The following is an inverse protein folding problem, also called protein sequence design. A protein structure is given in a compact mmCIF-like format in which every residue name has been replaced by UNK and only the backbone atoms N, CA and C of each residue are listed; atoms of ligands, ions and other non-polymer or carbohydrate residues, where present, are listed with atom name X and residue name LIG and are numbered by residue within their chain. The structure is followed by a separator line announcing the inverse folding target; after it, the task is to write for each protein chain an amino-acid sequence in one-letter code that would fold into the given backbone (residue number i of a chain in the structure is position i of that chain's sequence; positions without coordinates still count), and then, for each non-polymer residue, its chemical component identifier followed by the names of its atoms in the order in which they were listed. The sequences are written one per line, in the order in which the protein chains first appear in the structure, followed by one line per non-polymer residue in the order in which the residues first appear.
data_IF_667825529251
#
_entry.id   IF_667825529251
#
_cell.length_a   1.000
_cell.length_b   1.000
_cell.length_c   1.000
_cell.angle_alpha   90.00
_cell.angle_beta   90.00
_cell.angle_gamma   90.00
#
_symmetry.space_group_name_H-M   'P 1'
#
loop_
_entity.id
_entity.type
_entity.pdbx_description
1 polymer ?
#
# COMPACT_ATOMS: atom_id res chain seq x y z
N UNK A 1 -45.70 5.90 22.52
CA UNK A 1 -45.28 5.08 22.59
C UNK A 1 -44.77 3.58 22.02
N UNK A 2 -45.88 2.81 21.10
CA UNK A 2 -45.32 1.88 20.27
C UNK A 2 -44.89 2.39 19.11
N UNK A 3 -45.27 3.53 18.35
CA UNK A 3 -44.65 4.04 16.99
C UNK A 3 -43.12 4.66 17.25
N UNK A 4 -42.75 5.28 18.48
CA UNK A 4 -41.18 4.96 18.75
C UNK A 4 -40.62 4.06 19.42
N UNK A 5 -40.70 2.84 20.02
CA UNK A 5 -40.79 1.53 19.89
C UNK A 5 -40.28 1.00 18.92
N UNK A 6 -41.32 0.77 18.04
CA UNK A 6 -41.58 0.21 16.40
C UNK A 6 -39.66 1.15 15.77
N UNK A 7 -39.85 2.42 16.05
CA UNK A 7 -38.59 2.95 15.19
C UNK A 7 -37.33 2.66 15.74
N UNK A 8 -36.96 2.62 16.86
CA UNK A 8 -35.63 2.50 17.55
C UNK A 8 -35.42 0.66 17.37
N UNK A 9 -36.56 -0.23 17.16
CA UNK A 9 -36.08 -1.66 17.00
C UNK A 9 -35.76 -1.74 15.66
N UNK A 10 -36.51 -1.22 14.43
CA UNK A 10 -36.32 -0.74 13.31
C UNK A 10 -34.82 -0.14 12.69
N UNK A 11 -33.96 0.71 13.40
CA UNK A 11 -33.02 1.58 13.48
C UNK A 11 -31.90 0.39 13.92
N UNK A 12 -32.32 0.11 15.24
CA UNK A 12 -31.16 -1.34 16.04
C UNK A 12 -30.77 -2.43 14.88
N UNK A 13 -32.21 -2.71 13.93
CA UNK A 13 -32.27 -3.75 13.11
C UNK A 13 -31.60 -3.46 11.77
N UNK A 14 -31.35 -2.52 11.09
CA UNK A 14 -31.36 -1.57 9.96
C UNK A 14 -29.58 -1.53 10.70
N UNK A 15 -29.24 -1.10 11.61
CA UNK A 15 -27.38 -1.20 11.83
C UNK A 15 -26.90 -2.37 11.81
N UNK A 16 -27.93 -3.66 12.56
CA UNK A 16 -27.59 -4.81 12.80
C UNK A 16 -27.09 -5.62 11.37
N UNK A 17 -28.28 -4.91 10.21
CA UNK A 17 -27.73 -6.00 8.97
C UNK A 17 -27.12 -5.35 8.01
N UNK A 18 -26.70 -4.17 8.25
CA UNK A 18 -25.96 -3.08 7.13
C UNK A 18 -24.57 -3.18 7.22
N UNK A 19 -24.18 -4.19 7.85
CA UNK A 19 -22.14 -3.91 7.73
C UNK A 19 -21.64 -4.76 7.52
N UNK A 20 -22.21 -6.36 7.48
CA UNK A 20 -21.71 -7.41 6.75
C UNK A 20 -21.32 -7.13 5.09
N UNK A 21 -22.24 -6.68 4.69
CA UNK A 21 -22.43 -5.88 2.96
C UNK A 21 -21.15 -4.79 2.99
N UNK A 22 -21.15 -3.84 4.17
CA UNK A 22 -19.98 -2.35 3.99
C UNK A 22 -18.79 -3.37 4.12
N UNK A 23 -18.56 -4.11 4.45
CA UNK A 23 -16.97 -4.75 5.39
C UNK A 23 -16.32 -5.66 4.35
N UNK A 24 -17.19 -6.23 3.01
CA UNK A 24 -16.19 -6.81 2.21
C UNK A 24 -15.77 -6.22 0.79
N UNK A 25 -15.75 -4.70 1.08
CA UNK A 25 -15.70 -3.22 -0.56
C UNK A 25 -14.93 -2.51 0.32
N UNK A 26 -13.87 -2.97 1.30
CA UNK A 26 -12.50 -1.98 1.83
C UNK A 26 -11.59 -2.47 1.51
N UNK A 27 -10.77 -1.93 0.56
CA UNK A 27 -9.35 -2.58 0.19
C UNK A 27 -8.66 -1.57 1.40
N UNK A 28 -7.50 -2.90 1.95
CA UNK A 28 -6.67 -1.88 3.01
C UNK A 28 -5.63 -0.35 2.54
N UNK A 29 -6.34 0.94 2.17
CA UNK A 29 -5.43 1.70 2.01
C UNK A 29 -5.21 1.52 3.81
N UNK A 30 -3.71 2.70 4.26
CA UNK A 30 -2.73 2.53 5.83
C UNK A 30 -3.39 3.77 5.91
N UNK A 31 -4.77 3.49 6.61
CA UNK A 31 -5.64 4.59 7.84
C UNK A 31 -4.72 4.63 9.02
N UNK A 32 -4.73 5.39 9.91
CA UNK A 32 -4.77 4.94 11.16
C UNK A 32 -5.84 4.23 12.14
N UNK A 33 -4.69 4.33 13.57
CA UNK A 33 -5.97 2.76 14.02
C UNK A 33 -7.20 3.30 14.73
N UNK A 34 -7.79 4.23 14.05
CA UNK A 34 -9.22 4.75 14.85
C UNK A 34 -10.45 3.99 13.56
N UNK A 35 -9.53 3.71 12.18
CA UNK A 35 -10.60 3.58 11.20
C UNK A 35 -10.52 1.59 11.30
N UNK A 36 -9.81 1.02 11.91
CA UNK A 36 -9.94 -0.20 11.58
C UNK A 36 -10.72 -0.94 12.33
N UNK A 37 -11.70 -0.48 13.28
CA UNK A 37 -12.47 -1.38 13.73
C UNK A 37 -14.02 -1.01 12.58
N UNK A 38 -14.08 -1.33 11.92
CA UNK A 38 -15.67 -1.20 10.55
C UNK A 38 -16.39 -0.03 11.11
N UNK A 39 -16.32 0.50 11.85
CA UNK A 39 -17.54 1.26 12.52
C UNK A 39 -16.75 2.57 12.27
N UNK A 40 -17.45 3.59 12.10
CA UNK A 40 -17.04 5.03 11.88
C UNK A 40 -17.76 5.34 12.98
N UNK A 41 -17.30 6.73 14.02
CA UNK A 41 -17.83 7.37 14.55
C UNK A 41 -19.12 8.27 14.84
N UNK A 42 -19.28 8.56 13.38
CA UNK A 42 -20.02 9.06 12.63
C UNK A 42 -21.43 8.71 12.80
N UNK A 43 -21.15 7.15 12.43
CA UNK A 43 -21.93 6.16 12.32
C UNK A 43 -22.89 6.21 13.52
N UNK A 44 -22.03 6.11 14.60
CA UNK A 44 -22.50 5.99 16.13
C UNK A 44 -23.01 7.15 16.35
N UNK A 45 -22.15 8.26 16.42
CA UNK A 45 -23.23 9.47 16.78
C UNK A 45 -24.61 9.46 16.01
N UNK A 46 -24.68 9.18 14.75
CA UNK A 46 -25.71 9.31 13.80
C UNK A 46 -27.43 8.31 14.53
N UNK A 47 -26.83 7.34 15.05
CA UNK A 47 -27.66 6.19 15.69
C UNK A 47 -28.13 6.67 17.08
N UNK A 48 -27.30 7.33 17.93
CA UNK A 48 -27.56 8.23 19.31
C UNK A 48 -28.48 9.22 18.83
N UNK A 49 -28.14 10.06 17.94
CA UNK A 49 -29.10 11.45 17.36
C UNK A 49 -30.31 10.60 17.03
N UNK A 50 -30.39 9.50 16.27
CA UNK A 50 -31.90 9.12 16.09
C UNK A 50 -32.40 8.45 16.92
N UNK A 51 -31.90 8.10 18.31
CA UNK A 51 -32.10 7.15 19.18
C UNK A 51 -33.09 8.53 20.68
N UNK A 52 -32.71 10.00 20.25
CA UNK A 52 -33.23 11.01 20.78
C UNK A 52 -31.86 11.59 22.01
N UNK A 53 -30.93 10.99 22.01
CA UNK A 53 -29.95 11.46 23.09
C UNK A 53 -29.57 13.08 22.22
N UNK A 54 -29.08 14.03 23.41
CA UNK A 54 -28.71 15.25 22.71
C UNK A 54 -27.34 15.66 22.67
N UNK A 55 -26.74 16.27 21.96
CA UNK A 55 -25.22 16.63 21.75
C UNK A 55 -24.82 16.25 23.06
N UNK A 56 -25.10 16.97 24.34
CA UNK A 56 -24.65 17.25 25.87
C UNK A 56 -24.23 15.71 26.05
N UNK A 57 -25.73 14.57 26.25
CA UNK A 57 -25.34 13.31 26.45
C UNK A 57 -24.28 12.47 25.35
N UNK A 58 -24.45 12.56 24.22
CA UNK A 58 -23.69 11.85 22.89
C UNK A 58 -22.44 11.80 23.47
N UNK A 59 -21.46 12.32 23.75
CA UNK A 59 -20.35 13.09 24.29
C UNK A 59 -19.75 12.33 25.27
N UNK A 60 -20.15 12.01 26.42
CA UNK A 60 -20.68 11.03 27.97
C UNK A 60 -20.73 9.33 27.62
N UNK A 61 -21.99 9.47 26.61
CA UNK A 61 -22.15 8.44 26.13
C UNK A 61 -20.97 7.30 25.66
N UNK A 62 -20.61 8.46 24.94
CA UNK A 62 -19.00 7.80 23.96
C UNK A 62 -17.81 7.29 24.83
N UNK A 63 -17.80 8.42 25.65
CA UNK A 63 -16.93 8.10 26.95
C UNK A 63 -16.65 6.89 27.94
N UNK A 64 -18.39 6.67 28.07
CA UNK A 64 -18.84 5.57 29.08
C UNK A 64 -18.97 4.52 28.36
N UNK A 65 -18.97 4.20 26.96
CA UNK A 65 -19.26 3.55 26.20
C UNK A 65 -17.26 2.23 26.05
N UNK A 66 -16.40 3.59 26.40
CA UNK A 66 -15.25 2.32 26.30
C UNK A 66 -14.83 1.75 27.07
N UNK A 67 -15.54 1.95 28.70
CA UNK A 67 -15.88 1.02 30.15
C UNK A 67 -16.92 0.40 30.01
N UNK A 68 -17.89 0.41 29.08
CA UNK A 68 -18.30 -0.97 28.32
C UNK A 68 -17.74 -1.98 27.90
N UNK A 69 -16.63 -1.33 26.85
CA UNK A 69 -15.91 -2.48 26.25
C UNK A 69 -14.96 -3.15 27.08
N UNK A 70 -14.50 -2.31 27.91
CA UNK A 70 -13.25 -2.68 28.95
C UNK A 70 -14.63 -4.24 29.78
N UNK A 71 -15.18 -4.02 30.33
CA UNK A 71 -16.50 -4.81 30.92
C UNK A 71 -16.79 -5.90 30.18
N UNK A 72 -17.46 -5.93 28.70
CA UNK A 72 -17.16 -6.53 28.24
C UNK A 72 -16.00 -7.98 27.64
N UNK A 73 -14.67 -7.27 28.05
CA UNK A 73 -13.74 -8.24 27.40
C UNK A 73 -13.11 -8.99 28.65
N UNK A 74 -13.62 -8.49 29.89
CA UNK A 74 -13.52 -9.22 31.22
C UNK A 74 -14.99 -9.91 31.58
N UNK A 75 -16.05 -10.09 30.87
CA UNK A 75 -17.27 -10.81 31.32
C UNK A 75 -16.81 -12.16 30.27
N UNK A 76 -16.79 -13.11 30.99
CA UNK A 76 -17.14 -15.05 30.65
C UNK A 76 -18.82 -15.10 29.81
N UNK A 77 -18.75 -15.48 28.65
CA UNK A 77 -19.57 -15.86 28.04
C UNK A 77 -20.54 -16.87 28.17
N UNK A 78 -20.38 -17.63 29.38
CA UNK A 78 -20.68 -18.48 30.04
C UNK A 78 -21.95 -18.48 31.29
N UNK A 79 -21.79 -17.12 31.33
CA UNK A 79 -22.49 -16.31 32.26
C UNK A 79 -23.99 -16.01 31.91
N UNK A 80 -24.22 -16.01 30.36
CA UNK A 80 -25.88 -15.86 30.04
C UNK A 80 -25.61 -13.99 29.60
N UNK A 81 -26.38 -13.55 29.91
CA UNK A 81 -26.47 -12.22 29.68
C UNK A 81 -25.82 -11.49 29.75
N UNK A 82 -24.61 -10.09 28.77
CA UNK A 82 -24.17 -9.16 29.31
C UNK A 82 -24.99 -8.36 29.82
N UNK A 83 -24.53 -7.71 31.63
CA UNK A 83 -24.99 -7.24 32.51
C UNK A 83 -24.14 -5.44 32.54
N UNK A 84 -24.43 -4.64 32.31
CA UNK A 84 -23.23 -3.16 33.12
C UNK A 84 -23.29 -3.75 34.75
N UNK A 85 -21.96 -3.44 35.10
CA UNK A 85 -21.75 -2.92 36.10
C UNK A 85 -22.40 -1.84 36.68
N UNK A 86 -23.43 -2.14 37.94
CA UNK A 86 -24.04 -0.94 39.11
C UNK A 86 -23.60 0.16 38.72
N UNK A 87 -22.22 0.60 39.17
CA UNK A 87 -21.62 1.46 38.76
C UNK A 87 -21.75 2.57 37.57
N UNK A 88 -21.17 1.59 36.10
CA UNK A 88 -21.99 2.27 34.92
C UNK A 88 -22.76 2.35 34.58
N UNK A 89 -23.89 1.55 35.09
CA UNK A 89 -25.26 1.76 34.89
C UNK A 89 -26.20 3.10 35.57
N UNK A 90 -25.39 3.02 36.83
CA UNK A 90 -26.03 4.43 37.28
C UNK A 90 -25.21 6.26 37.02
N UNK A 91 -23.95 5.45 36.21
CA UNK A 91 -23.19 6.59 35.67
C UNK A 91 -23.80 7.08 33.92
N UNK A 92 -24.73 6.11 33.62
CA UNK A 92 -25.56 6.32 32.51
C UNK A 92 -26.92 7.04 33.05
N UNK A 93 -27.48 6.69 33.89
CA UNK A 93 -28.82 6.88 34.50
C UNK A 93 -28.73 8.56 34.82
N UNK A 94 -27.78 8.49 35.93
CA UNK A 94 -27.98 9.59 36.80
C UNK A 94 -27.04 10.56 36.31
N UNK A 95 -25.84 10.39 36.14
CA UNK A 95 -25.21 11.44 35.13
C UNK A 95 -25.22 11.30 33.87
N UNK A 96 -25.05 10.95 33.05
CA UNK A 96 -25.72 11.16 31.36
C UNK A 96 -27.12 11.45 31.18
N UNK A 97 -27.88 10.63 31.93
CA UNK A 97 -29.55 11.16 32.24
C UNK A 97 -30.53 10.58 30.50
N UNK A 98 -29.55 9.14 30.34
CA UNK A 98 -29.86 7.95 29.63
C UNK A 98 -31.48 7.47 29.94
N UNK A 99 -31.95 6.95 29.16
CA UNK A 99 -32.93 5.73 29.40
C UNK A 99 -32.33 4.98 29.31
N UNK A 100 -33.43 3.63 29.83
CA UNK A 100 -32.74 2.40 29.31
C UNK A 100 -32.48 1.98 28.03
N UNK A 101 -33.16 2.19 27.44
CA UNK A 101 -33.35 1.65 25.88
C UNK A 101 -31.86 2.70 25.10
N UNK A 102 -31.72 3.79 25.65
CA UNK A 102 -30.25 4.41 24.68
C UNK A 102 -29.08 3.78 25.23
N UNK A 103 -29.08 2.99 26.89
CA UNK A 103 -28.27 2.41 27.71
C UNK A 103 -27.94 1.02 26.82
N UNK A 104 -28.95 0.53 26.52
CA UNK A 104 -28.89 -0.92 25.23
C UNK A 104 -28.35 -0.28 24.41
N UNK A 105 -28.56 0.59 23.90
CA UNK A 105 -27.91 1.04 22.30
C UNK A 105 -26.76 1.16 22.55
N UNK A 106 -25.97 2.03 23.58
CA UNK A 106 -24.91 2.09 23.90
C UNK A 106 -23.72 0.87 24.07
N UNK A 107 -24.76 0.14 24.83
CA UNK A 107 -23.90 -1.24 24.81
C UNK A 107 -24.10 -2.46 23.43
N UNK A 108 -25.15 -2.33 22.93
CA UNK A 108 -25.11 -2.63 21.43
C UNK A 108 -23.48 -2.00 20.73
N UNK A 109 -23.57 -0.85 20.44
CA UNK A 109 -22.55 -0.35 19.91
C UNK A 109 -20.82 -0.65 20.26
N UNK A 110 -20.88 -0.59 21.84
CA UNK A 110 -19.43 -1.06 22.54
C UNK A 110 -19.48 -2.56 22.14
N UNK A 111 -20.64 -3.56 21.71
CA UNK A 111 -20.20 -5.20 21.98
C UNK A 111 -19.45 -5.11 20.29
N UNK A 112 -20.37 -4.52 19.22
CA UNK A 112 -19.65 -4.66 17.96
C UNK A 112 -18.11 -4.01 17.44
N UNK A 113 -17.82 -3.39 18.25
CA UNK A 113 -16.80 -2.64 18.47
C UNK A 113 -15.53 -3.72 19.07
N UNK A 114 -15.88 -4.10 20.40
CA UNK A 114 -15.19 -4.98 20.66
C UNK A 114 -14.93 -6.30 19.84
N UNK A 115 -16.12 -6.93 19.30
CA UNK A 115 -15.96 -8.06 18.74
C UNK A 115 -15.57 -7.19 17.49
N UNK A 116 -15.70 -6.26 16.84
CA UNK A 116 -14.62 -6.45 15.20
C UNK A 116 -13.17 -6.38 15.40
N UNK A 117 -12.78 -5.72 16.62
CA UNK A 117 -11.61 -5.50 17.08
C UNK A 117 -10.63 -6.94 17.07
N UNK A 118 -11.45 -7.63 18.08
CA UNK A 118 -11.41 -8.80 18.49
C UNK A 118 -10.71 -9.65 16.72
N UNK A 119 -12.51 -9.92 15.82
CA UNK A 119 -11.85 -10.18 14.70
C UNK A 119 -10.63 -9.89 14.20
N UNK A 120 -10.22 -8.38 13.88
CA UNK A 120 -9.52 -7.66 13.20
C UNK A 120 -7.71 -8.69 14.27
N UNK A 121 -7.95 -8.68 15.33
CA UNK A 121 -7.08 -8.96 15.88
C UNK A 121 -6.90 -10.68 15.78
N UNK A 122 -7.62 -11.40 15.36
CA UNK A 122 -8.05 -12.73 15.16
C UNK A 122 -7.20 -12.95 13.94
N UNK A 123 -7.63 -12.21 12.85
CA UNK A 123 -7.41 -11.73 11.41
C UNK A 123 -5.95 -11.64 11.49
N UNK A 124 -5.46 -10.86 12.33
CA UNK A 124 -3.92 -10.43 12.49
C UNK A 124 -3.21 -11.53 12.89
N UNK A 125 -3.30 -11.47 13.69
CA UNK A 125 -2.95 -13.26 14.43
C UNK A 125 -2.68 -14.39 13.02
N UNK A 126 -3.61 -14.59 12.53
CA UNK A 126 -4.14 -16.01 11.39
C UNK A 126 -2.99 -15.49 10.37
N UNK A 127 -2.94 -14.13 10.15
CA UNK A 127 -1.74 -13.78 8.43
C UNK A 127 -0.39 -13.97 9.17
N UNK A 128 -0.04 -13.46 10.47
CA UNK A 128 1.02 -13.46 10.92
C UNK A 128 1.62 -15.13 11.59
N UNK A 129 0.49 -15.84 11.83
CA UNK A 129 0.95 -17.64 11.63
C UNK A 129 0.95 -17.94 10.26
N UNK A 130 -0.13 -17.40 9.72
CA UNK A 130 0.38 -18.03 7.86
C UNK A 130 1.49 -17.34 7.62
N UNK A 131 1.49 -16.41 7.85
CA UNK A 131 3.54 -15.85 7.68
C UNK A 131 4.79 -16.66 7.59
N UNK A 132 4.48 -17.29 9.47
CA UNK A 132 5.07 -17.98 9.85
C UNK A 132 5.32 -19.27 9.33
N UNK A 133 3.96 -19.81 8.84
CA UNK A 133 3.67 -21.29 7.81
C UNK A 133 4.41 -21.38 6.75
N UNK A 134 5.01 -20.01 6.23
CA UNK A 134 5.33 -19.89 5.09
C UNK A 134 6.91 -20.20 4.77
N UNK A 135 7.59 -19.91 5.69
CA UNK A 135 8.94 -20.50 5.66
C UNK A 135 9.29 -21.98 5.94
N UNK A 136 9.32 -22.80 4.45
CA UNK A 136 9.79 -23.89 4.47
C UNK A 136 10.58 -24.74 5.60
N UNK A 137 11.38 -23.82 6.13
CA UNK A 137 12.24 -24.12 7.11
C UNK A 137 11.88 -24.08 8.66
N UNK A 138 10.80 -23.39 9.04
CA UNK A 138 10.25 -23.62 10.14
C UNK A 138 8.95 -24.57 10.46
N UNK A 139 8.53 -25.04 8.92
CA UNK A 139 7.59 -26.27 9.47
C UNK A 139 7.80 -27.85 9.02
N UNK A 140 9.13 -27.90 8.24
CA UNK A 140 10.06 -28.92 7.45
C UNK A 140 10.92 -29.67 8.45
N UNK A 141 11.53 -29.38 9.76
CA UNK A 141 11.97 -29.97 10.71
C UNK A 141 10.97 -31.19 11.45
N UNK A 142 10.03 -29.97 11.52
CA UNK A 142 8.90 -30.92 12.60
C UNK A 142 8.00 -32.39 11.76
N UNK A 143 7.53 -31.74 10.71
CA UNK A 143 6.91 -32.40 9.76
C UNK A 143 7.91 -34.11 9.75
N UNK A 144 8.98 -33.97 9.13
CA UNK A 144 10.38 -35.15 9.45
C UNK A 144 10.55 -36.09 10.59
N UNK A 145 10.64 -35.14 11.94
CA UNK A 145 10.22 -35.57 12.78
C UNK A 145 8.81 -36.74 12.93
N UNK A 146 7.84 -35.87 13.14
CA UNK A 146 7.07 -36.60 12.97
C UNK A 146 6.56 -37.57 12.51
N UNK A 147 7.11 -38.03 11.23
CA UNK A 147 7.24 -39.21 10.31
C UNK A 147 8.47 -40.40 10.50
N UNK A 148 8.99 -39.95 11.75
CA UNK A 148 10.18 -40.30 12.06
C UNK A 148 11.03 -40.44 10.81
N UNK A 149 11.12 -40.23 9.33
CA UNK A 149 11.91 -39.79 8.62
C UNK A 149 13.45 -39.23 8.90
N UNK A 150 13.67 -38.95 10.14
CA UNK A 150 14.66 -38.20 10.24
C UNK A 150 14.85 -38.13 12.00
N UNK A 151 15.94 -38.74 12.36
CA UNK A 151 16.21 -38.72 14.02
C UNK A 151 16.76 -37.19 14.30
N UNK A 152 16.49 -36.97 15.64
CA UNK A 152 16.77 -35.65 16.40
C UNK A 152 17.85 -35.26 15.96
N UNK A 153 19.10 -36.17 16.28
CA UNK A 153 20.70 -36.21 15.88
C UNK A 153 21.05 -35.79 14.34
N UNK A 154 20.10 -36.54 13.26
CA UNK A 154 20.33 -36.62 11.68
C UNK A 154 19.40 -34.96 11.49
N UNK A 155 18.47 -34.41 12.55
CA UNK A 155 17.70 -32.93 11.41
C UNK A 155 18.36 -31.65 11.54
N UNK A 156 19.15 -31.47 12.63
CA UNK A 156 19.90 -30.02 12.39
C UNK A 156 20.74 -29.93 11.71
N UNK A 157 22.30 -31.14 11.67
CA UNK A 157 22.44 -30.93 10.56
C UNK A 157 21.85 -31.45 8.98
N UNK A 158 21.03 -32.19 8.65
CA UNK A 158 20.18 -32.37 7.85
C UNK A 158 19.54 -30.61 6.98
N UNK A 159 18.84 -30.38 8.02
CA UNK A 159 18.85 -28.34 7.72
C UNK A 159 20.19 -27.37 7.16
N UNK A 160 21.17 -27.97 7.73
CA UNK A 160 22.01 -26.80 7.68
C UNK A 160 22.76 -27.21 5.82
N UNK A 161 22.48 -29.01 5.37
CA UNK A 161 22.56 -29.33 4.28
C UNK A 161 21.52 -28.75 3.19
N UNK A 162 20.13 -28.91 3.71
CA UNK A 162 18.86 -28.40 3.01
C UNK A 162 19.37 -26.97 2.48
N UNK A 163 20.00 -25.77 3.15
CA UNK A 163 20.55 -24.46 2.32
C UNK A 163 20.98 -24.77 1.90
N UNK A 164 22.59 -25.87 1.64
CA UNK A 164 23.37 -25.36 0.63
C UNK A 164 22.53 -26.24 -1.11
N UNK A 165 21.94 -27.18 -0.54
CA UNK A 165 21.02 -27.86 -1.76
C UNK A 165 19.97 -26.95 -2.53
N UNK A 166 19.32 -25.78 -1.52
CA UNK A 166 18.97 -24.76 -1.91
C UNK A 166 19.53 -24.21 -2.86
N UNK A 167 20.76 -23.99 -2.41
CA UNK A 167 21.76 -22.80 -3.02
C UNK A 167 22.14 -23.81 -4.33
N UNK A 168 22.42 -24.84 -4.70
CA UNK A 168 22.60 -25.44 -5.92
C UNK A 168 21.71 -25.68 -6.77
N UNK A 169 20.44 -26.36 -6.50
CA UNK A 169 19.09 -26.28 -7.21
C UNK A 169 18.29 -24.51 -7.61
N UNK A 170 19.22 -23.65 -6.94
CA UNK A 170 18.96 -22.12 -7.47
C UNK A 170 20.18 -22.57 -8.67
N UNK A 171 20.76 -22.75 -9.30
CA UNK A 171 21.72 -22.51 -9.60
C UNK A 171 21.51 -23.38 -10.95
N UNK A 172 20.97 -24.84 -11.08
CA UNK A 172 20.58 -25.64 -11.78
C UNK A 172 19.10 -25.17 -12.69
N UNK A 173 19.83 -25.52 -14.15
CA UNK A 173 18.79 -25.31 -15.21
C UNK A 173 17.62 -26.03 -15.09
N UNK A 174 16.32 -26.54 -15.05
CA UNK A 174 15.25 -27.86 -15.61
C UNK A 174 15.75 -28.06 -17.18
N UNK A 175 16.54 -27.41 -17.64
CA UNK A 175 16.43 -28.23 -19.11
C UNK A 175 17.63 -29.13 -19.20
N UNK A 176 18.29 -29.20 -18.07
CA UNK A 176 19.91 -29.73 -17.87
C UNK A 176 19.24 -31.50 -17.80
N UNK A 177 18.12 -31.90 -17.24
CA UNK A 177 18.46 -33.21 -16.66
C UNK A 177 17.43 -33.37 -15.64
N UNK A 178 17.37 -34.20 -14.80
CA UNK A 178 17.29 -34.50 -13.07
C UNK A 178 18.22 -34.27 -12.79
N UNK A 179 17.93 -33.62 -11.47
CA UNK A 179 19.29 -33.01 -10.54
C UNK A 179 19.27 -33.69 -9.52
N UNK A 180 20.97 -34.21 -9.73
CA UNK A 180 21.90 -34.73 -9.08
C UNK A 180 22.94 -33.85 -7.84
N UNK A 181 22.99 -34.09 -6.77
CA UNK A 181 24.04 -33.20 -5.66
C UNK A 181 24.96 -33.82 -5.94
N UNK A 182 25.93 -32.42 -5.45
CA UNK A 182 27.26 -32.48 -5.93
C UNK A 182 28.04 -33.46 -4.84
N UNK A 183 28.58 -34.18 -5.82
CA UNK A 183 29.50 -35.49 -4.70
C UNK A 183 30.28 -34.60 -3.23
N UNK A 184 30.12 -33.51 -3.01
CA UNK A 184 30.66 -33.07 -2.00
C UNK A 184 29.48 -32.98 -0.71
N UNK A 185 28.34 -32.58 -1.87
CA UNK A 185 27.08 -32.84 -0.98
C UNK A 185 26.09 -33.74 -0.02
N UNK A 186 26.78 -34.93 -1.06
CA UNK A 186 25.88 -35.77 -0.98
C UNK A 186 27.24 -36.69 0.11
N UNK A 187 28.69 -36.84 -0.17
CA UNK A 187 29.14 -36.95 0.82
C UNK A 187 28.70 -36.65 2.32
N UNK A 188 28.70 -34.95 2.49
CA UNK A 188 28.12 -34.21 3.21
C UNK A 188 26.98 -35.39 4.21
N UNK A 189 26.04 -35.59 3.63
CA UNK A 189 25.11 -36.31 4.31
C UNK A 189 24.90 -37.76 4.24
N UNK A 190 25.81 -38.82 3.73
CA UNK A 190 26.67 -39.75 3.69
C UNK A 190 27.04 -40.12 5.29
N UNK A 191 28.09 -39.13 5.40
CA UNK A 191 29.47 -39.27 6.17
C UNK A 191 28.69 -39.07 7.46
N UNK A 192 28.77 -37.59 6.85
CA UNK A 192 28.37 -35.92 8.39
C UNK A 192 27.33 -36.33 9.13
N UNK A 193 26.02 -36.39 8.23
CA UNK A 193 24.60 -36.72 8.72
C UNK A 193 24.41 -38.07 9.08
N UNK A 194 25.10 -38.88 8.37
CA UNK A 194 24.75 -40.31 8.36
C UNK A 194 22.81 -40.89 8.15
N UNK A 195 22.49 -40.19 6.52
CA UNK A 195 21.99 -40.41 5.70
C UNK A 195 22.00 -41.61 4.48
N UNK A 196 20.81 -42.19 4.71
CA UNK A 196 20.77 -43.12 3.44
C UNK A 196 20.11 -42.56 2.33
N UNK A 197 20.41 -42.78 1.27
CA UNK A 197 19.93 -42.66 -0.09
C UNK A 197 18.52 -41.89 -0.18
N UNK A 198 17.72 -42.89 0.52
CA UNK A 198 15.86 -42.24 0.51
C UNK A 198 15.98 -41.47 1.44
N UNK A 199 16.87 -41.16 2.60
CA UNK A 199 16.23 -39.84 2.90
C UNK A 199 16.90 -38.80 2.28
N UNK A 200 18.76 -39.18 1.57
CA UNK A 200 18.93 -37.69 0.73
C UNK A 200 18.32 -37.20 -0.08
N UNK A 201 17.13 -38.15 -0.70
CA UNK A 201 16.62 -37.72 -2.22
C UNK A 201 15.22 -37.46 -1.40
N UNK A 202 15.03 -37.64 0.23
CA UNK A 202 13.99 -36.77 0.95
C UNK A 202 14.17 -35.38 1.39
N UNK A 203 15.62 -34.91 1.54
CA UNK A 203 16.12 -33.75 1.34
C UNK A 203 16.51 -33.24 0.09
N UNK A 204 16.17 -33.68 -0.54
CA UNK A 204 16.65 -32.51 -2.03
C UNK A 204 14.88 -32.58 -2.53
N UNK A 205 14.13 -33.26 -2.24
CA UNK A 205 12.53 -32.95 -2.48
C UNK A 205 11.90 -31.92 -1.37
N UNK A 206 11.96 -31.90 -0.34
CA UNK A 206 12.09 -30.61 0.57
C UNK A 206 12.93 -29.54 -0.14
N UNK A 207 14.16 -29.25 -0.42
CA UNK A 207 14.68 -28.33 -0.73
C UNK A 207 14.14 -27.74 -2.26
N UNK A 208 13.60 -28.49 -3.06
CA UNK A 208 12.71 -28.21 -4.17
C UNK A 208 11.34 -27.58 -3.72
N UNK A 209 10.92 -28.49 -3.20
CA UNK A 209 9.71 -27.66 -2.36
C UNK A 209 9.48 -26.48 -2.04
N UNK A 210 10.63 -26.17 -0.81
CA UNK A 210 10.93 -24.75 -0.54
C UNK A 210 11.20 -23.79 -0.91
N UNK A 211 12.23 -24.18 -2.19
CA UNK A 211 12.71 -23.02 -3.67
C UNK A 211 11.27 -22.93 -4.47
N UNK A 212 10.28 -23.77 -4.56
CA UNK A 212 9.15 -23.21 -5.37
C UNK A 212 8.19 -22.12 -4.70
N UNK A 213 7.98 -22.36 -2.99
CA UNK A 213 7.75 -21.14 -2.35
C UNK A 213 8.08 -20.29 -1.81
N UNK A 214 9.39 -19.80 -1.82
CA UNK A 214 9.64 -18.97 -1.89
C UNK A 214 9.82 -18.13 -3.04
N UNK A 215 10.17 -18.80 -4.28
CA UNK A 215 9.56 -18.61 -5.57
C UNK A 215 8.59 -17.63 -5.96
N UNK A 216 7.37 -18.17 -5.22
CA UNK A 216 6.12 -18.05 -5.32
C UNK A 216 5.90 -16.55 -4.55
N UNK A 217 6.13 -16.95 -3.22
CA UNK A 217 6.10 -15.61 -2.43
C UNK A 217 6.46 -14.28 -3.32
N UNK A 218 8.50 -14.66 -3.82
CA UNK A 218 8.91 -13.15 -4.52
C UNK A 218 8.51 -12.74 -5.86
N UNK A 219 7.41 -13.81 -6.53
CA UNK A 219 6.09 -13.48 -7.52
C UNK A 219 5.34 -13.00 -7.11
N UNK A 220 4.43 -13.03 -5.78
CA UNK A 220 3.34 -12.57 -5.19
C UNK A 220 3.85 -11.24 -4.72
N UNK A 221 5.04 -10.96 -3.98
CA UNK A 221 5.72 -9.71 -3.19
C UNK A 221 6.24 -8.71 -4.61
N UNK A 222 6.63 -9.58 -5.67
CA UNK A 222 6.71 -8.21 -6.96
C UNK A 222 5.55 -7.87 -7.89
N UNK A 223 4.43 -8.63 -8.02
CA UNK A 223 3.07 -8.73 -8.15
C UNK A 223 2.27 -7.75 -7.37
N UNK A 224 2.75 -7.57 -6.08
CA UNK A 224 2.14 -6.70 -5.11
C UNK A 224 3.16 -5.49 -5.35
N UNK A 225 4.42 -5.43 -5.53
CA UNK A 225 5.30 -4.28 -6.04
C UNK A 225 5.40 -3.83 -7.11
N UNK A 226 4.40 -4.74 -8.26
CA UNK A 226 4.82 -4.16 -9.59
C UNK A 226 3.45 -3.67 -9.72
N UNK A 227 2.16 -3.54 -9.11
CA UNK A 227 1.15 -2.87 -8.92
C UNK A 227 1.65 -1.13 -8.84
N UNK A 228 2.40 -0.81 -9.86
CA UNK A 228 1.92 0.84 -9.48
C UNK A 228 0.54 1.57 -8.47
N UNK A 229 -0.03 2.20 -7.73
CA UNK A 229 -1.30 1.93 -7.30
C UNK A 229 -2.29 2.56 -8.55
N UNK A 230 -2.94 1.64 -8.69
CA UNK A 230 -3.66 1.69 -10.02
C UNK A 230 -4.84 2.83 -9.52
N UNK A 231 -5.38 3.32 -8.65
CA UNK A 231 -5.75 3.40 -7.77
C UNK A 231 -6.38 4.99 -8.75
N UNK A 232 -6.13 5.47 -9.42
CA UNK A 232 -5.63 6.93 -9.96
C UNK A 232 -6.45 6.51 -11.80
N UNK A 233 -6.34 5.16 -12.22
CA UNK A 233 -6.96 4.54 -13.56
C UNK A 233 -8.56 4.92 -13.38
N UNK A 234 -9.00 4.59 -12.48
CA UNK A 234 -10.31 4.29 -12.03
C UNK A 234 -11.19 5.42 -11.92
N UNK A 235 -10.48 6.15 -10.92
CA UNK A 235 -10.79 7.73 -11.53
C UNK A 235 -10.79 8.98 -12.25
N UNK A 236 -9.33 8.39 -13.23
CA UNK A 236 -9.55 9.46 -14.20
C UNK A 236 -10.43 8.85 -15.35
N UNK A 237 -10.61 6.98 -15.35
CA UNK A 237 -11.60 6.89 -16.72
C UNK A 237 -13.31 7.75 -16.14
N UNK A 238 -13.48 7.47 -14.85
CA UNK A 238 -14.88 7.57 -14.53
C UNK A 238 -14.64 9.00 -14.45
N UNK A 239 -14.19 9.80 -14.41
CA UNK A 239 -14.05 11.36 -14.28
C UNK A 239 -13.92 12.37 -15.28
N UNK A 240 -13.19 11.84 -16.53
CA UNK A 240 -12.71 12.26 -17.56
C UNK A 240 -13.32 11.60 -18.65
N UNK A 241 -13.08 10.37 -18.48
CA UNK A 241 -14.00 8.98 -19.51
C UNK A 241 -15.36 9.41 -19.68
N UNK A 242 -16.09 9.98 -18.37
CA UNK A 242 -17.39 9.52 -17.94
C UNK A 242 -17.83 8.06 -18.25
N UNK A 243 -16.90 6.87 -17.93
CA UNK A 243 -17.48 5.67 -17.73
C UNK A 243 -18.24 5.33 -16.91
N UNK A 244 -19.25 4.86 -17.18
CA UNK A 244 -20.03 3.75 -16.67
C UNK A 244 -19.58 2.94 -15.45
N UNK A 245 -20.16 2.17 -13.84
CA UNK A 245 -19.40 1.26 -13.39
C UNK A 245 -19.17 0.07 -14.24
N UNK A 246 -20.13 0.02 -14.77
CA UNK A 246 -20.16 -1.61 -15.95
C UNK A 246 -18.99 -1.41 -16.94
N UNK A 247 -19.02 0.10 -17.55
CA UNK A 247 -17.86 0.19 -18.60
C UNK A 247 -16.94 0.09 -17.95
N UNK A 248 -16.55 0.70 -16.85
CA UNK A 248 -15.15 0.92 -15.98
C UNK A 248 -14.75 -0.21 -15.25
N UNK A 249 -15.65 -1.34 -14.78
CA UNK A 249 -15.26 -2.60 -14.77
C UNK A 249 -14.64 -3.62 -15.67
N UNK A 250 -15.83 -3.73 -16.89
CA UNK A 250 -14.88 -4.16 -19.01
C UNK A 250 -14.02 -3.63 -18.96
N UNK A 251 -13.47 -2.43 -18.44
CA UNK A 251 -12.27 -1.44 -19.29
C UNK A 251 -11.23 -2.04 -18.58
N UNK A 252 -11.28 -2.08 -16.93
CA UNK A 252 -10.27 -2.94 -16.43
C UNK A 252 -9.75 -4.19 -16.50
N UNK A 253 -10.99 -4.96 -17.50
CA UNK A 253 -10.82 -6.08 -17.95
C UNK A 253 -9.34 -6.49 -19.18
N UNK A 254 -10.21 -5.26 -19.71
CA UNK A 254 -9.25 -5.31 -20.95
C UNK A 254 -7.91 -4.21 -20.81
N UNK A 255 -7.69 -3.45 -20.15
CA UNK A 255 -6.64 -2.73 -19.61
C UNK A 255 -4.97 -3.40 -19.39
N UNK A 256 -5.47 -4.70 -19.41
CA UNK A 256 -4.13 -5.68 -19.32
C UNK A 256 -3.59 -6.03 -20.43
N UNK A 257 -4.55 -6.46 -21.50
CA UNK A 257 -4.18 -6.99 -22.97
C UNK A 257 -3.60 -5.63 -23.44
N UNK A 258 -4.54 -4.30 -23.35
CA UNK A 258 -3.65 -3.09 -23.57
C UNK A 258 -2.04 -2.85 -23.39
N UNK A 259 -1.80 -3.01 -22.09
CA UNK A 259 -0.40 -3.10 -21.68
C UNK A 259 0.28 -3.90 -22.38
N UNK A 260 -0.34 -5.04 -22.80
CA UNK A 260 1.15 -6.21 -23.58
C UNK A 260 1.01 -5.82 -24.57
N UNK A 261 -0.09 -5.12 -25.64
CA UNK A 261 0.26 -4.75 -27.22
C UNK A 261 1.30 -3.63 -26.78
N UNK A 262 0.70 -2.67 -26.28
CA UNK A 262 1.68 -2.03 -25.86
C UNK A 262 3.23 -2.39 -25.38
N UNK A 263 3.42 -3.31 -25.15
CA UNK A 263 4.73 -3.86 -24.54
C UNK A 263 5.38 -4.62 -26.21
N UNK A 264 4.97 -5.00 -26.67
CA UNK A 264 5.24 -5.55 -27.93
C UNK A 264 5.52 -4.44 -29.35
N UNK A 265 4.65 -3.44 -29.26
CA UNK A 265 4.75 -1.99 -29.83
C UNK A 265 6.31 -1.62 -29.99
N UNK A 266 6.63 -1.56 -31.20
CA UNK A 266 7.66 -1.23 -31.55
C UNK A 266 7.47 0.58 -31.70
N UNK A 267 8.20 1.38 -30.86
CA UNK A 267 8.14 3.20 -31.18
C UNK A 267 8.08 3.19 -32.39
N UNK A 268 9.10 3.15 -33.31
CA UNK A 268 9.13 3.17 -34.43
C UNK A 268 8.32 3.34 -35.69
N UNK A 269 7.30 2.59 -35.31
CA UNK A 269 6.27 2.09 -36.40
C UNK A 269 4.87 3.29 -36.20
N UNK A 270 5.31 4.21 -35.28
CA UNK A 270 4.19 5.21 -35.38
C UNK A 270 3.76 6.13 -34.52
N UNK A 271 2.07 6.30 -34.29
CA UNK A 271 1.43 6.33 -32.88
C UNK A 271 1.00 4.52 -32.62
N UNK A 272 0.86 4.41 -30.93
CA UNK A 272 0.45 3.37 -30.80
C UNK A 272 -1.18 3.42 -31.14
N UNK A 273 -1.74 2.08 -31.72
CA UNK A 273 -3.25 1.69 -32.38
C UNK A 273 -3.46 0.35 -31.95
N UNK A 274 -4.60 0.09 -30.77
CA UNK A 274 -5.12 -1.31 -30.84
C UNK A 274 -5.18 -2.02 -31.84
N UNK A 275 -4.77 -3.87 -31.91
CA UNK A 275 -4.89 -4.53 -32.83
C UNK A 275 -6.83 -4.55 -32.99
N UNK A 276 -7.22 -4.46 -34.21
CA UNK A 276 -8.17 -4.81 -34.14
C UNK A 276 -9.75 -5.36 -33.78
N UNK A 277 -9.20 -6.74 -32.65
CA UNK A 277 -9.68 -7.21 -31.71
C UNK A 277 -9.94 -6.85 -30.80
N UNK A 278 -9.03 -6.26 -30.08
CA UNK A 278 -8.85 -5.46 -29.04
C UNK A 278 -9.77 -4.19 -29.04
N UNK A 279 -10.02 -2.89 -30.12
CA UNK A 279 -10.55 -1.90 -30.54
C UNK A 279 -12.15 -2.52 -30.58
N UNK A 280 -12.49 -3.77 -31.56
CA UNK A 280 -13.62 -4.15 -31.19
C UNK A 280 -13.89 -4.27 -30.16
N UNK A 281 -13.65 -5.14 -29.33
CA UNK A 281 -14.12 -5.28 -27.45
C UNK A 281 -14.61 -4.49 -27.00
N UNK A 282 -13.90 -3.31 -27.36
CA UNK A 282 -13.97 -1.64 -26.38
C UNK A 282 -15.06 -1.19 -27.14
N UNK A 283 -15.14 -0.99 -28.47
CA UNK A 283 -16.65 -0.34 -28.98
C UNK A 283 -17.89 -1.27 -28.88
N UNK A 284 -17.37 -2.19 -29.37
CA UNK A 284 -18.77 -3.41 -29.33
C UNK A 284 -19.16 -3.92 -28.41
N UNK A 285 -18.73 -4.21 -27.21
CA UNK A 285 -18.93 -4.87 -25.70
C UNK A 285 -18.86 -4.13 -24.90
N UNK A 286 -17.46 -3.43 -24.92
CA UNK A 286 -17.91 -2.15 -23.63
C UNK A 286 -18.44 -0.78 -23.98
N UNK A 287 -18.82 -0.58 -25.41
CA UNK A 287 -19.63 0.57 -25.34
C UNK A 287 -18.76 2.03 -25.62
N UNK A 288 -17.25 1.81 -25.67
CA UNK A 288 -16.38 2.90 -25.60
C UNK A 288 -16.13 3.90 -26.82
N UNK A 289 -16.17 5.25 -26.94
CA UNK A 289 -16.00 6.47 -27.95
C UNK A 289 -14.69 6.18 -27.98
N UNK A 290 -14.19 6.44 -29.03
CA UNK A 290 -12.61 6.75 -29.50
C UNK A 290 -12.04 7.89 -28.69
N UNK A 291 -12.70 8.16 -28.07
CA UNK A 291 -12.47 9.36 -26.98
C UNK A 291 -11.64 8.79 -25.93
N UNK A 292 -12.76 7.93 -25.37
CA UNK A 292 -12.63 7.20 -24.40
C UNK A 292 -11.47 6.07 -24.78
N UNK A 293 -11.90 5.28 -25.33
CA UNK A 293 -10.57 4.39 -26.10
C UNK A 293 -9.37 4.95 -25.63
N UNK A 294 -9.21 5.92 -26.65
CA UNK A 294 -7.58 6.82 -26.45
C UNK A 294 -7.29 7.37 -24.88
N UNK A 295 -8.11 7.74 -23.88
CA UNK A 295 -8.03 7.33 -22.47
C UNK A 295 -7.44 6.40 -21.66
N UNK A 296 -7.96 5.20 -22.21
CA UNK A 296 -7.89 4.01 -21.38
C UNK A 296 -6.29 3.48 -21.88
N UNK A 297 -6.20 4.01 -23.60
CA UNK A 297 -4.89 3.72 -24.21
C UNK A 297 -3.47 4.52 -23.61
N UNK A 298 -4.03 5.79 -23.25
CA UNK A 298 -3.00 7.02 -21.97
C UNK A 298 -3.02 6.53 -21.26
N UNK A 299 -4.14 5.54 -19.96
CA UNK A 299 -3.43 5.25 -18.95
C UNK A 299 -2.93 4.01 -19.32
N UNK A 300 -2.72 3.03 -20.08
CA UNK A 300 -2.16 1.52 -20.29
C UNK A 300 -0.79 2.37 -20.15
N UNK A 301 -0.23 3.09 -21.52
CA UNK A 301 1.06 3.57 -21.42
C UNK A 301 1.66 4.08 -20.43
N UNK A 302 1.20 4.91 -18.96
CA UNK A 302 1.57 5.49 -18.47
C UNK A 302 1.48 4.20 -16.62
N UNK A 303 0.75 3.37 -16.67
CA UNK A 303 0.70 2.62 -15.77
C UNK A 303 2.36 1.04 -17.11
N UNK A 304 2.38 1.04 -18.10
CA UNK A 304 3.29 0.15 -18.86
C UNK A 304 4.64 1.17 -18.41
N UNK A 305 4.82 2.11 -18.90
CA UNK A 305 5.88 3.07 -18.38
C UNK A 305 6.83 3.21 -16.75
N UNK A 306 5.44 3.01 -15.99
CA UNK A 306 5.93 2.78 -14.53
C UNK A 306 6.44 2.21 -14.03
N UNK A 307 6.10 0.54 -14.69
CA UNK A 307 6.54 -0.67 -14.39
C UNK A 307 7.53 -0.96 -14.97
N UNK A 308 7.87 -0.50 -16.01
CA UNK A 308 9.22 -0.70 -16.92
C UNK A 308 10.60 0.03 -15.63
N UNK A 309 9.95 1.34 -15.69
CA UNK A 309 11.20 2.10 -15.05
C UNK A 309 11.33 1.66 -13.57
N UNK A 310 10.21 0.98 -12.80
CA UNK A 310 10.46 -0.05 -11.67
C UNK A 310 11.28 -0.99 -11.80
N UNK A 311 11.63 -2.24 -13.07
CA UNK A 311 11.77 -2.93 -13.66
C UNK A 311 13.70 -2.54 -13.59
N UNK A 312 13.65 -1.80 -14.08
CA UNK A 312 15.45 -1.08 -14.16
C UNK A 312 15.91 -0.56 -12.75
N UNK A 313 14.96 0.19 -12.13
CA UNK A 313 15.88 0.62 -10.81
C UNK A 313 16.02 -1.39 -9.90
N UNK A 314 15.02 -2.09 -10.25
CA UNK A 314 15.33 -3.11 -9.14
C UNK A 314 16.69 -3.82 -10.14
N UNK A 315 16.63 -3.72 -11.97
CA UNK A 315 18.21 -4.40 -12.28
C UNK A 315 19.25 -3.40 -11.69
N UNK A 316 19.40 -2.57 -11.75
CA UNK A 316 20.07 -1.42 -11.18
C UNK A 316 20.92 -2.14 -9.78
N UNK A 317 19.88 -2.16 -8.64
CA UNK A 317 19.91 -2.49 -7.61
C UNK A 317 20.46 -4.11 -7.16
N UNK A 318 20.07 -4.70 -8.24
CA UNK A 318 20.45 -5.90 -8.55
C UNK A 318 22.19 -6.52 -8.65
N UNK A 319 22.68 -5.45 -9.64
CA UNK A 319 24.21 -5.38 -10.11
C UNK A 319 25.03 -4.79 -8.67
N UNK A 320 24.00 -4.24 -7.94
CA UNK A 320 25.12 -3.37 -6.69
C UNK A 320 25.38 -4.15 -5.64
N UNK A 321 24.30 -5.53 -5.53
CA UNK A 321 24.30 -6.94 -4.64
C UNK A 321 25.39 -7.27 -4.45
N UNK A 322 26.21 -7.85 -5.51
CA UNK A 322 27.43 -8.84 -5.33
C UNK A 322 28.74 -7.89 -4.53
N UNK A 323 28.44 -8.21 -3.41
CA UNK A 323 29.48 -8.17 -1.56
C UNK A 323 30.00 -6.23 -1.54
N UNK A 324 28.88 -5.63 -0.70
CA UNK A 324 29.40 -5.15 0.34
C UNK A 324 28.50 -4.52 1.82
N UNK A 325 28.66 -5.08 2.50
CA UNK A 325 28.31 -4.54 3.41
C UNK A 325 27.75 -3.17 3.73
N UNK A 326 26.37 -2.77 3.65
CA UNK A 326 26.22 -1.56 3.98
C UNK A 326 26.14 -1.09 5.62
N UNK A 327 26.67 -0.12 5.91
CA UNK A 327 26.28 0.51 7.26
C UNK A 327 24.88 1.13 6.80
N UNK A 328 24.28 1.31 8.01
CA UNK A 328 22.92 2.10 8.06
C UNK A 328 22.78 3.45 7.01
N UNK A 329 21.66 3.60 6.26
CA UNK A 329 21.53 4.26 5.31
C UNK A 329 20.61 5.34 5.99
N UNK A 330 21.00 6.70 6.18
CA UNK A 330 20.60 7.93 5.77
C UNK A 330 20.95 8.33 4.65
N UNK A 331 20.26 8.11 3.04
CA UNK A 331 20.25 8.88 1.97
C UNK A 331 20.77 10.00 1.87
N UNK A 332 21.21 10.96 2.65
CA UNK A 332 21.02 12.22 1.99
C UNK A 332 20.73 12.04 0.75
N UNK A 333 19.95 13.05 -0.17
CA UNK A 333 19.53 13.48 -1.56
C UNK A 333 20.46 14.48 -1.58
N UNK A 334 21.12 14.21 -2.82
CA UNK A 334 22.56 15.52 -3.17
C UNK A 334 21.25 16.00 -3.88
N UNK A 335 20.94 17.61 -3.59
CA UNK A 335 20.15 18.41 -3.92
C UNK A 335 20.74 18.55 -5.44
N UNK A 336 21.84 19.05 -5.72
CA UNK A 336 23.04 19.03 -6.81
C UNK A 336 22.17 18.34 -8.09
N UNK A 337 22.59 17.25 -7.80
CA UNK A 337 21.93 15.76 -8.66
C UNK A 337 20.58 16.14 -9.28
N UNK A 338 19.96 16.45 -8.25
CA UNK A 338 18.51 16.81 -8.48
C UNK A 338 18.23 17.65 -9.85
N UNK A 339 18.63 18.57 -9.45
CA UNK A 339 18.85 20.06 -9.80
C UNK A 339 19.26 19.82 -11.72
N UNK A 340 21.03 19.32 -11.45
CA UNK A 340 20.97 18.59 -12.64
C UNK A 340 20.65 17.62 -13.56
N UNK A 341 19.31 16.92 -12.83
CA UNK A 341 18.37 16.19 -13.81
C UNK A 341 17.54 16.92 -14.43
N UNK A 342 16.97 18.25 -13.91
CA UNK A 342 16.24 19.12 -14.16
C UNK A 342 16.79 19.87 -15.59
N UNK A 343 18.18 19.77 -15.51
CA UNK A 343 19.13 20.62 -16.82
C UNK A 343 19.66 21.74 -16.09
N UNK A 344 19.94 21.86 -14.49
CA UNK A 344 20.30 23.06 -14.42
C UNK A 344 21.44 22.36 -14.13
N UNK A 345 22.78 22.98 -14.81
CA UNK A 345 24.55 22.26 -14.28
C UNK A 345 24.86 23.00 -13.22
N UNK A 346 26.08 22.75 -13.03
CA UNK A 346 26.55 22.79 -11.04
C UNK A 346 27.02 24.50 -11.41
N UNK A 347 27.15 24.66 -12.45
CA UNK A 347 27.19 26.37 -12.34
C UNK A 347 26.19 27.21 -12.00
N UNK A 348 25.01 26.94 -12.39
CA UNK A 348 23.88 27.70 -12.37
C UNK A 348 23.48 27.03 -11.11
N UNK A 349 23.09 25.99 -10.41
CA UNK A 349 22.92 25.67 -9.21
C UNK A 349 23.57 26.38 -7.96
N UNK A 350 25.23 26.71 -8.73
CA UNK A 350 25.83 27.56 -7.39
C UNK A 350 25.45 29.29 -7.43
N UNK A 351 24.83 29.32 -8.74
CA UNK A 351 24.23 31.02 -9.14
C UNK A 351 23.13 30.79 -8.37
N UNK A 352 22.44 29.58 -8.47
CA UNK A 352 20.92 29.53 -7.55
C UNK A 352 21.51 29.78 -5.73
N UNK A 353 22.58 29.05 -5.61
CA UNK A 353 22.66 29.26 -4.02
C UNK A 353 22.76 30.48 -3.74
N UNK A 354 23.80 31.09 -4.56
CA UNK A 354 24.60 32.08 -4.05
C UNK A 354 23.36 33.09 -3.98
N UNK A 355 22.25 33.10 -4.88
CA UNK A 355 20.88 34.35 -4.83
C UNK A 355 20.40 33.90 -3.78
N UNK A 356 20.28 32.89 -3.17
CA UNK A 356 19.34 32.46 -2.25
C UNK A 356 20.42 33.17 -0.96
N UNK A 357 21.53 33.21 -0.60
CA UNK A 357 22.54 33.92 0.23
C UNK A 357 22.42 35.50 -0.16
N UNK A 358 22.29 35.71 -1.22
CA UNK A 358 22.36 37.13 -1.42
C UNK A 358 20.93 37.82 -1.00
N UNK A 359 19.49 37.08 -0.93
CA UNK A 359 18.58 37.34 -0.07
C UNK A 359 18.72 37.13 1.26
N UNK A 360 19.64 37.53 1.50
CA UNK A 360 20.28 37.07 2.99
C UNK A 360 19.09 35.48 3.76
N UNK A 361 19.06 34.31 3.28
CA UNK A 361 18.84 32.65 3.85
C UNK A 361 19.92 32.42 4.21
N UNK A 362 19.97 31.52 5.38
CA UNK A 362 21.07 30.58 6.38
C UNK A 362 21.43 28.91 5.26
N UNK A 363 21.87 28.98 5.34
CA UNK A 363 22.51 27.44 4.96
C UNK A 363 21.45 26.68 5.38
N UNK A 364 20.89 26.44 6.50
CA UNK A 364 19.93 25.67 6.50
C UNK A 364 18.76 25.95 5.76
N UNK A 365 18.42 27.24 5.83
CA UNK A 365 17.35 27.62 4.86
C UNK A 365 17.23 27.55 3.65
N UNK A 366 18.29 27.40 2.95
CA UNK A 366 18.82 27.49 1.99
C UNK A 366 18.38 26.09 1.06
N UNK A 367 18.69 25.16 2.05
CA UNK A 367 18.64 23.59 1.77
C UNK A 367 17.10 22.79 1.45
N UNK A 368 16.15 24.19 2.83
CA UNK A 368 14.73 23.23 2.75
C UNK A 368 13.83 24.11 1.63
N UNK A 369 14.88 25.68 1.34
CA UNK A 369 14.27 26.56 0.32
C UNK A 369 14.48 25.99 -0.99
N UNK A 370 15.93 24.70 -1.37
CA UNK A 370 15.97 24.53 -2.61
C UNK A 370 14.48 23.13 -3.04
N UNK A 371 14.05 22.71 -1.90
CA UNK A 371 12.98 21.48 -2.19
C UNK A 371 11.74 22.21 -2.24
N UNK A 372 11.58 23.78 -1.93
CA UNK A 372 10.18 24.61 -2.05
C UNK A 372 10.52 25.04 -3.41
N UNK A 373 11.77 25.59 -4.20
CA UNK A 373 11.78 25.91 -5.21
C UNK A 373 11.38 24.54 -6.60
N UNK A 374 12.08 23.70 -6.67
CA UNK A 374 11.69 22.25 -6.89
C UNK A 374 10.00 22.32 -7.30
N UNK A 375 9.14 22.24 -6.23
CA UNK A 375 7.73 21.93 -6.00
C UNK A 375 6.78 23.04 -6.34
N UNK A 376 7.43 24.45 -6.68
CA UNK A 376 7.32 25.56 -7.66
C UNK A 376 7.28 25.47 -8.92
N UNK A 377 8.61 25.08 -9.45
CA UNK A 377 8.92 25.22 -10.78
C UNK A 377 7.89 24.21 -11.25
N UNK A 378 7.64 22.74 -10.84
CA UNK A 378 6.87 22.03 -11.52
C UNK A 378 5.38 22.50 -11.29
N UNK A 379 4.97 23.46 -10.50
CA UNK A 379 3.68 24.07 -10.22
C UNK A 379 3.69 25.00 -11.59
N UNK A 380 4.74 26.08 -11.62
CA UNK A 380 4.45 26.84 -12.92
C UNK A 380 4.77 26.35 -14.14
N UNK A 381 5.57 24.86 -14.32
CA UNK A 381 5.69 24.69 -15.52
C UNK A 381 4.38 23.52 -15.37
N UNK A 382 3.60 23.19 -14.86
CA UNK A 382 2.15 22.79 -15.37
C UNK A 382 0.81 23.57 -15.63
N UNK A 383 0.66 24.95 -14.78
CA UNK A 383 0.12 26.28 -15.09
C UNK A 383 0.10 26.87 -16.03
N UNK A 384 1.50 27.15 -16.11
CA UNK A 384 2.46 28.57 -16.97
C UNK A 384 2.77 29.52 -16.11
N UNK A 385 3.28 29.91 -16.45
CA UNK A 385 4.08 31.21 -15.78
C UNK A 385 3.35 32.62 -15.29
N UNK A 386 2.12 32.63 -16.08
CA UNK A 386 1.44 33.92 -15.61
C UNK A 386 -0.48 33.46 -15.24
N UNK A 387 -0.15 31.50 -15.08
CA UNK A 387 -1.73 31.27 -14.06
C UNK A 387 -0.99 30.86 -13.03
N UNK A 388 0.39 30.67 -12.62
CA UNK A 388 0.35 29.91 -11.77
C UNK A 388 0.58 30.67 -10.23
N UNK A 389 -0.12 30.86 -9.19
CA UNK A 389 -0.35 31.23 -8.04
C UNK A 389 -0.34 30.66 -6.67
N UNK A 390 0.49 30.82 -6.01
CA UNK A 390 1.65 29.77 -4.55
C UNK A 390 0.55 30.02 -4.02
N UNK A 391 0.06 28.17 -3.53
CA UNK A 391 -0.99 27.75 -3.07
C UNK A 391 -0.80 28.45 -1.75
N UNK A 392 -1.17 28.51 -0.75
CA UNK A 392 -1.85 29.19 0.79
C UNK A 392 -0.83 28.29 1.40
N UNK A 393 -0.87 26.43 1.01
CA UNK A 393 -0.17 25.71 2.14
C UNK A 393 1.50 25.43 1.47
N UNK A 394 1.35 25.97 0.57
CA UNK A 394 3.24 26.05 -0.05
C UNK A 394 3.30 27.37 0.58
N UNK A 395 2.58 28.45 0.18
CA UNK A 395 3.25 30.17 1.63
C UNK A 395 3.34 29.63 2.82
N UNK A 396 2.30 28.92 3.76
CA UNK A 396 2.58 28.12 5.41
C UNK A 396 3.60 27.16 5.33
N UNK A 397 4.04 26.46 4.14
CA UNK A 397 5.22 25.84 4.20
C UNK A 397 6.94 27.09 4.58
N UNK A 398 6.79 27.27 3.62
CA UNK A 398 7.85 28.86 3.51
C UNK A 398 8.10 29.58 4.86
N UNK A 399 7.14 30.17 5.28
CA UNK A 399 6.78 30.89 6.68
C UNK A 399 7.17 29.81 7.84
N UNK A 400 6.66 29.09 7.66
CA UNK A 400 6.81 28.19 9.20
C UNK A 400 7.38 27.18 9.27
N UNK A 401 7.72 26.60 8.64
CA UNK A 401 8.89 25.31 8.52
C UNK A 401 10.05 26.08 7.74
N UNK A 402 10.06 27.05 6.62
CA UNK A 402 11.53 27.22 6.44
C UNK A 402 12.30 28.77 7.13
N UNK A 403 11.20 29.45 7.90
CA UNK A 403 11.15 30.52 8.65
C UNK A 403 11.64 31.91 7.30
N UNK A 404 10.94 31.84 6.15
CA UNK A 404 11.44 32.95 5.55
C UNK A 404 10.56 33.91 5.53
N UNK A 405 10.73 34.93 5.66
CA UNK A 405 9.97 36.29 5.23
C UNK A 405 8.94 36.37 3.93
N UNK A 406 8.07 37.57 3.80
CA UNK A 406 7.35 37.49 2.49
C UNK A 406 8.25 38.05 1.45
N UNK A 407 9.08 38.82 1.49
CA UNK A 407 10.87 39.49 0.56
C UNK A 407 11.69 38.21 -0.07
N UNK A 408 11.80 37.05 0.87
CA UNK A 408 12.70 35.98 1.21
C UNK A 408 11.31 34.89 -0.11
N UNK A 409 10.68 34.94 0.30
CA UNK A 409 9.55 34.00 -0.56
C UNK A 409 9.27 34.78 -1.82
N UNK A 410 9.26 35.61 -1.80
CA UNK A 410 9.07 36.56 -3.40
C UNK A 410 10.01 35.69 -4.41
N UNK A 411 11.43 36.06 -3.88
CA UNK A 411 12.77 36.07 -4.14
C UNK A 411 12.85 34.08 -4.44
N UNK A 412 12.40 33.62 -4.07
CA UNK A 412 12.09 31.94 -4.12
C UNK A 412 11.18 31.36 -5.51
N UNK A 413 9.88 32.34 -4.98
CA UNK A 413 8.83 32.50 -6.40
C UNK A 413 9.86 32.14 -7.43
N UNK A 414 10.65 33.44 -7.81
CA UNK A 414 11.08 34.39 -8.68
C UNK A 414 11.82 33.43 -9.12
N UNK A 415 13.09 32.49 -8.43
CA UNK A 415 14.17 31.84 -8.82
C UNK A 415 13.49 30.48 -9.46
N UNK A 416 12.33 30.18 -8.93
CA UNK A 416 11.54 28.48 -9.27
C UNK A 416 10.99 28.73 -10.47
N UNK A 417 10.21 29.99 -10.61
CA UNK A 417 10.08 30.29 -12.18
C UNK A 417 10.98 30.34 -13.42
N UNK A 418 11.66 30.92 -12.93
CA UNK A 418 13.29 30.94 -14.24
C UNK A 418 13.76 29.71 -14.16
N UNK A 419 13.29 28.78 -13.12
CA UNK A 419 13.97 27.21 -13.03
C UNK A 419 12.80 26.49 -14.14
N UNK A 420 11.89 27.05 -13.72
CA UNK A 420 10.71 25.89 -14.55
C UNK A 420 10.60 26.61 -16.25
N UNK A 421 10.95 27.69 -16.72
CA UNK A 421 11.22 27.75 -17.84
C UNK A 421 12.24 27.09 -18.62
N UNK A 422 13.54 26.29 -18.10
CA UNK A 422 14.54 25.58 -18.48
C UNK A 422 14.00 24.02 -17.90
N UNK A 423 12.81 23.81 -17.39
CA UNK A 423 12.33 22.70 -17.53
C UNK A 423 12.14 21.66 -18.48
N UNK A 424 12.32 20.89 -18.90
CA UNK A 424 11.63 19.85 -20.47
C UNK A 424 10.07 20.06 -20.12
N UNK A 425 9.51 19.83 -21.28
CA UNK A 425 8.05 20.11 -21.27
C UNK A 425 7.96 18.58 -20.78
N UNK A 426 6.43 18.47 -20.22
CA UNK A 426 5.89 17.39 -19.78
C UNK A 426 5.30 17.10 -20.77
N UNK A 427 5.87 16.27 -21.87
CA UNK A 427 4.81 15.67 -23.10
C UNK A 427 4.99 16.22 -24.31
N UNK A 428 6.44 17.12 -24.64
CA UNK A 428 6.42 17.35 -26.23
C UNK A 428 7.66 17.31 -26.67
N UNK A 429 8.93 16.03 -26.25
CA UNK A 429 9.91 15.24 -27.15
C UNK A 429 9.20 14.59 -28.25
N UNK A 430 8.55 15.34 -28.79
CA UNK A 430 8.60 15.09 -30.30
C UNK A 430 9.32 15.66 -31.47
N UNK A 431 10.61 15.94 -31.35
CA UNK A 431 11.32 16.49 -32.73
C UNK A 431 11.81 17.88 -32.19
N UNK A 432 12.55 18.12 -32.43
CA UNK A 432 14.00 19.31 -32.75
C UNK A 432 15.12 19.16 -32.28
N UNK A 433 15.89 18.69 -32.88
CA UNK A 433 17.53 19.31 -32.69
C UNK A 433 17.58 20.45 -33.68
N UNK A 434 18.64 21.38 -32.87
CA UNK A 434 19.61 22.23 -34.19
C UNK A 434 20.83 21.61 -33.47
#
# INVERSE_FOLDING_TARGET
MKKTMLRLIVIALAVMLTVPALAQDREDGDKGDREKSGIDIDVIIKAFKEAGMTDEQIRPALGGMRRVIVELKEWDKEDGDFKLSEELQKYFEDEVGLTEEQIKLVIGCARRLAWSREDSDRRRGEKTDRAKKTDPLDWLPKALKERGELTDEQLRPAMLGLRRVMGELGKWNEEDGDFELSEELRKYFEDEVGLNEEQIELVINCARRALLSLKDTDRKRDDKAEQPSSDWVPKVLKERGELTDEQLRATMGGLRRVMHELKEWNKEDGDFELSEGLRKYFEDEVGLTEEQIKLVIGCASRLAYSRENVSDRKRGEKTDKAGEKKPERTREVDMADIFKRLGVDDVAFAELQKALKDAELSDEQIEKALGGILRIAYGVKAAGDDEYELDERMKKYLEDEVGLTDEQIEEVVKLAKRIAEGLPERGNERGRGR
#
